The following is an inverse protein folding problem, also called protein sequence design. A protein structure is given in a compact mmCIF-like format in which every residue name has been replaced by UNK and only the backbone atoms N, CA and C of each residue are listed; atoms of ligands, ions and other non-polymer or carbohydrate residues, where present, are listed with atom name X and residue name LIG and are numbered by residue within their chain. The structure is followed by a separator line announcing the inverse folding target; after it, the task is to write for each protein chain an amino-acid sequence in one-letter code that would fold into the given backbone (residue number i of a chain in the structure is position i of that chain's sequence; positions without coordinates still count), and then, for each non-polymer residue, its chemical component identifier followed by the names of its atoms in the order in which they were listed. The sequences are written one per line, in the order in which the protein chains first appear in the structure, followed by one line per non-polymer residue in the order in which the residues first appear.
data_IF_541609651851
#
_entry.id   IF_541609651851
#
_cell.length_a   1.000
_cell.length_b   1.000
_cell.length_c   1.000
_cell.angle_alpha   90.00
_cell.angle_beta   90.00
_cell.angle_gamma   90.00
#
_symmetry.space_group_name_H-M   'P 1'
#
loop_
_entity.id
_entity.type
_entity.pdbx_description
1 polymer ?
#
# COMPACT_ATOMS: atom_id res chain seq x y z
N UNK A 1 6.51 3.81 -6.50
CA UNK A 1 5.18 3.51 -6.86
C UNK A 1 4.49 5.09 -6.84
N UNK A 2 3.61 4.28 -7.84
CA UNK A 2 2.53 5.40 -8.41
C UNK A 2 1.01 5.25 -8.01
N UNK A 3 1.05 3.96 -7.54
CA UNK A 3 -0.34 3.08 -6.84
C UNK A 3 -1.12 4.16 -6.38
N UNK A 4 -2.42 3.72 -6.75
CA UNK A 4 -3.52 4.15 -5.76
C UNK A 4 -3.84 3.79 -4.96
N UNK A 5 -3.45 4.08 -3.78
CA UNK A 5 -3.59 3.43 -2.36
C UNK A 5 -5.00 3.19 -1.94
N UNK A 6 -5.80 4.47 -2.51
CA UNK A 6 -7.05 4.14 -1.75
C UNK A 6 -7.89 3.34 -2.22
N UNK A 7 -7.46 2.42 -4.06
CA UNK A 7 -8.18 1.73 -4.86
C UNK A 7 -7.43 0.16 -4.21
N UNK A 8 -6.00 0.21 -3.92
CA UNK A 8 -6.07 -0.84 -2.93
C UNK A 8 -6.01 -1.60 -1.99
N UNK A 9 -6.69 -0.54 -1.18
CA UNK A 9 -7.23 -1.20 0.29
C UNK A 9 -8.24 -1.57 0.08
N UNK A 10 -9.76 -1.71 -0.68
CA UNK A 10 -10.71 -2.07 -0.80
C UNK A 10 -10.61 -3.84 -1.18
N UNK A 11 -9.76 -3.47 -2.30
CA UNK A 11 -9.35 -5.10 -3.55
C UNK A 11 -8.57 -5.99 -2.28
N UNK A 12 -7.77 -5.18 -1.82
CA UNK A 12 -6.98 -6.37 -0.53
C UNK A 12 -7.92 -6.75 0.30
N UNK A 13 -8.71 -5.68 0.60
CA UNK A 13 -10.09 -6.22 1.78
C UNK A 13 -10.86 -7.29 1.38
N UNK A 14 -11.66 -6.98 0.31
CA UNK A 14 -12.74 -8.01 -0.38
C UNK A 14 -11.25 -9.47 -0.52
N UNK A 15 -10.20 -9.59 -1.14
CA UNK A 15 -9.59 -10.78 -0.71
C UNK A 15 -9.66 -11.66 0.38
N UNK A 16 -9.36 -10.66 1.46
CA UNK A 16 -8.94 -11.18 2.66
C UNK A 16 -10.32 -11.83 3.01
N UNK A 17 -11.41 -10.81 2.97
CA UNK A 17 -12.87 -11.42 3.40
C UNK A 17 -13.00 -12.94 3.12
N UNK A 18 -13.05 -13.11 1.28
CA UNK A 18 -13.58 -14.01 0.62
C UNK A 18 -12.66 -15.45 1.28
N UNK A 19 -11.77 -15.21 1.26
CA UNK A 19 -10.70 -16.16 2.08
C UNK A 19 -10.99 -16.65 3.21
N UNK A 20 -11.06 -15.60 4.21
CA UNK A 20 -11.61 -16.12 5.79
C UNK A 20 -13.23 -16.71 5.38
N UNK A 21 -13.96 -16.21 5.00
CA UNK A 21 -15.21 -16.69 4.34
C UNK A 21 -15.35 -18.16 4.33
N UNK A 22 -14.37 -18.59 3.10
CA UNK A 22 -14.31 -19.66 2.59
C UNK A 22 -15.65 -19.25 1.08
N UNK A 23 -15.52 -18.37 0.86
CA UNK A 23 -16.22 -17.46 -0.21
C UNK A 23 -15.99 -18.04 -1.56
N UNK A 24 -16.97 -18.66 -2.22
CA UNK A 24 -17.07 -19.15 -3.72
C UNK A 24 -15.94 -18.01 -4.56
N UNK A 25 -16.05 -16.34 -3.94
CA UNK A 25 -16.57 -15.37 -5.04
C UNK A 25 -14.47 -15.04 -4.73
N UNK A 26 -13.78 -16.37 -4.28
CA UNK A 26 -12.66 -15.49 -3.57
C UNK A 26 -11.63 -15.58 -5.10
N UNK A 27 -12.30 -16.23 -6.28
CA UNK A 27 -11.37 -15.72 -7.57
C UNK A 27 -11.70 -14.65 -7.71
N UNK A 28 -13.12 -14.14 -8.03
CA UNK A 28 -13.59 -12.91 -8.57
C UNK A 28 -12.94 -11.44 -7.92
N UNK A 29 -12.43 -11.60 -6.97
CA UNK A 29 -11.58 -11.14 -5.85
C UNK A 29 -10.00 -10.83 -6.43
N UNK A 30 -9.58 -12.33 -6.53
CA UNK A 30 -8.27 -11.70 -7.12
C UNK A 30 -8.00 -11.66 -8.16
N UNK A 31 -8.80 -12.07 -9.30
CA UNK A 31 -9.00 -11.69 -10.28
C UNK A 31 -8.94 -9.89 -10.59
N UNK A 32 -9.62 -9.19 -9.80
CA UNK A 32 -9.91 -8.13 -9.70
C UNK A 32 -8.61 -6.91 -8.79
N UNK A 33 -8.14 -7.88 -8.39
CA UNK A 33 -7.39 -7.23 -7.32
C UNK A 33 -5.18 -7.34 -8.42
N UNK A 34 -5.45 -8.44 -8.87
CA UNK A 34 -4.54 -8.78 -10.15
C UNK A 34 -4.47 -8.18 -11.13
N UNK A 35 -5.90 -7.39 -11.66
CA UNK A 35 -6.00 -6.64 -13.03
C UNK A 35 -5.88 -5.19 -12.71
N UNK A 36 -5.91 -5.21 -10.96
CA UNK A 36 -5.51 -3.67 -10.68
C UNK A 36 -4.05 -3.84 -10.42
N UNK A 37 -2.92 -4.53 -9.87
CA UNK A 37 -2.04 -4.30 -10.12
C UNK A 37 -1.43 -4.54 -11.11
N UNK A 38 -1.42 -5.02 -12.41
CA UNK A 38 -1.11 -5.17 -13.80
C UNK A 38 0.08 -6.07 -13.76
N UNK A 39 0.97 -5.69 -13.86
CA UNK A 39 2.51 -6.77 -13.30
C UNK A 39 2.91 -7.01 -12.08
N UNK A 40 2.47 -5.53 -11.56
CA UNK A 40 3.42 -5.98 -9.96
C UNK A 40 2.41 -7.32 -9.09
N UNK A 41 3.17 -7.60 -8.50
CA UNK A 41 2.66 -8.55 -7.43
C UNK A 41 2.80 -7.52 -6.42
N UNK A 42 1.85 -8.83 -5.46
CA UNK A 42 1.35 -8.06 -3.78
C UNK A 42 2.62 -7.69 -2.78
N UNK A 43 3.54 -8.64 -2.93
CA UNK A 43 5.16 -8.80 -2.49
C UNK A 43 5.85 -7.11 -2.58
N UNK A 44 5.41 -7.35 -4.12
CA UNK A 44 6.83 -5.99 -4.85
C UNK A 44 6.00 -4.54 -4.62
N UNK A 45 4.34 -4.72 -4.87
CA UNK A 45 3.50 -3.72 -3.77
C UNK A 45 4.38 -3.42 -2.25
N UNK A 46 3.68 -4.84 -1.71
CA UNK A 46 4.17 -4.21 0.17
C UNK A 46 5.50 -3.81 -0.07
N UNK A 47 6.52 -4.24 -0.62
CA UNK A 47 7.74 -4.20 -0.31
C UNK A 47 8.24 -1.97 -0.69
N UNK A 48 7.50 -1.75 -1.56
CA UNK A 48 7.17 -0.54 -1.91
C UNK A 48 6.69 0.23 -0.81
N UNK A 49 5.83 -0.08 -0.68
CA UNK A 49 5.08 0.96 0.15
C UNK A 49 5.95 1.06 2.02
N UNK A 50 6.44 -0.37 2.20
CA UNK A 50 7.58 0.39 3.01
C UNK A 50 8.62 0.95 3.08
N UNK A 51 9.05 0.78 2.01
CA UNK A 51 10.04 2.04 1.77
C UNK A 51 9.75 3.20 1.51
N UNK A 52 8.68 3.65 1.00
CA UNK A 52 7.93 4.70 0.82
C UNK A 52 7.35 5.31 2.66
N UNK A 53 7.28 4.01 3.11
CA UNK A 53 6.79 4.71 4.72
C UNK A 53 8.59 5.04 5.17
N UNK A 54 9.45 4.50 4.99
CA UNK A 54 10.66 5.09 5.53
C UNK A 54 11.24 6.37 4.96
N UNK A 55 11.07 6.87 3.63
CA UNK A 55 11.14 8.03 2.85
C UNK A 55 10.56 9.21 3.64
N UNK A 56 9.37 8.84 3.53
CA UNK A 56 8.68 10.05 4.04
C UNK A 56 8.52 10.32 5.70
N UNK A 57 9.69 9.10 6.47
CA UNK A 57 9.35 9.24 7.71
C UNK A 57 10.77 9.60 7.46
N UNK A 58 11.67 9.48 7.06
CA UNK A 58 12.80 10.20 6.79
C UNK A 58 12.62 11.95 6.84
N UNK A 59 11.97 12.25 5.54
CA UNK A 59 11.46 13.85 5.67
C UNK A 59 11.02 14.26 6.63
N UNK A 60 9.82 13.79 7.15
CA UNK A 60 9.36 14.49 8.45
C UNK A 60 10.44 14.73 9.73
N UNK A 61 11.35 13.71 9.78
CA UNK A 61 12.06 14.17 10.45
C UNK A 61 13.54 15.18 10.19
N UNK A 62 13.65 15.25 8.83
CA UNK A 62 14.32 16.30 8.13
C UNK A 62 13.87 17.58 7.86
N UNK A 63 12.49 17.84 8.04
CA UNK A 63 11.88 19.05 7.97
C UNK A 63 11.69 19.75 9.49
N UNK A 64 11.49 18.42 10.50
CA UNK A 64 11.43 18.89 11.89
C UNK A 64 12.77 19.62 12.09
N UNK A 65 13.70 19.07 12.03
CA UNK A 65 15.04 19.64 12.33
C UNK A 65 14.92 20.91 11.68
N UNK A 66 14.99 21.29 10.17
CA UNK A 66 14.96 22.23 10.07
C UNK A 66 14.05 23.47 10.39
N UNK A 67 13.29 23.26 11.14
CA UNK A 67 12.32 24.05 11.67
C UNK A 67 12.67 24.47 12.94
N UNK A 68 13.19 23.40 14.01
CA UNK A 68 13.77 23.82 15.35
C UNK A 68 14.83 24.70 14.70
N UNK A 69 16.03 24.09 13.77
CA UNK A 69 17.29 25.67 13.66
C UNK A 69 16.70 27.10 13.39
N UNK A 70 15.64 27.24 12.21
CA UNK A 70 15.16 28.81 12.51
C UNK A 70 14.37 29.07 13.17
N UNK A 71 13.50 28.54 14.26
CA UNK A 71 13.18 28.99 15.54
C UNK A 71 13.93 28.91 16.67
N UNK A 72 15.34 28.41 16.58
CA UNK A 72 16.65 28.93 17.35
C UNK A 72 17.35 30.61 17.43
#
# INVERSE_FOLDING_TARGET
MTIDKQTLQPLLWSVVAAWRAGDAELQRHTDALDAFLGEMTVEEVALELLAEIDQLAAQVRAAGAQLQEVAA
#
